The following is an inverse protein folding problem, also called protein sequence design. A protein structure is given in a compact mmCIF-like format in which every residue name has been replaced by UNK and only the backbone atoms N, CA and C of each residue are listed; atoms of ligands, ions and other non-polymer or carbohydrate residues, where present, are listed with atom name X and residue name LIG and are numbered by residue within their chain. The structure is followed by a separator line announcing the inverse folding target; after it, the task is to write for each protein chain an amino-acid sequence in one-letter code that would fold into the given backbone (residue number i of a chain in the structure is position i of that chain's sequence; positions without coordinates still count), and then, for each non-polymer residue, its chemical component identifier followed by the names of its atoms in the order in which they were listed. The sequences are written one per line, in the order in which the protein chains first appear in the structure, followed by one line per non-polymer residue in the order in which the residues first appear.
data_IF_052316181636
#
_entry.id   IF_052316181636
#
_cell.length_a   1.000
_cell.length_b   1.000
_cell.length_c   1.000
_cell.angle_alpha   90.00
_cell.angle_beta   90.00
_cell.angle_gamma   90.00
#
_symmetry.space_group_name_H-M   'P 1'
#
loop_
_entity.id
_entity.type
_entity.pdbx_description
1 polymer ?
#
# COMPACT_ATOMS: atom_id res chain seq x y z
N UNK A 1 19.29 -5.76 -12.11
CA UNK A 1 18.01 -5.29 -12.51
C UNK A 1 17.35 -5.53 -10.78
N UNK A 2 18.30 -6.23 -9.76
CA UNK A 2 18.15 -5.65 -8.35
C UNK A 2 17.72 -4.23 -8.03
N UNK A 3 18.40 -3.18 -8.36
CA UNK A 3 18.42 -2.27 -8.49
C UNK A 3 17.11 -1.23 -8.71
N UNK A 4 16.29 -2.38 -9.51
CA UNK A 4 14.95 -1.76 -10.39
C UNK A 4 13.77 -2.69 -9.73
N UNK A 5 14.12 -3.16 -8.44
CA UNK A 5 12.99 -4.39 -7.53
C UNK A 5 12.98 -5.32 -8.54
N UNK A 6 13.69 -5.84 -9.18
CA UNK A 6 13.80 -7.39 -9.93
C UNK A 6 14.51 -8.33 -9.68
N UNK A 7 14.25 -9.66 -9.66
CA UNK A 7 14.68 -10.86 -9.66
C UNK A 7 14.62 -11.16 -8.60
N UNK A 8 16.31 -10.95 -7.49
CA UNK A 8 16.34 -11.31 -6.04
C UNK A 8 15.41 -10.52 -4.78
N UNK A 9 14.91 -9.34 -5.44
CA UNK A 9 14.24 -8.28 -4.38
C UNK A 9 12.64 -9.32 -4.31
N UNK A 10 12.55 -9.59 -3.25
CA UNK A 10 11.25 -10.03 -2.96
C UNK A 10 10.67 -9.54 -1.43
N UNK A 11 9.31 -9.07 -1.58
CA UNK A 11 8.60 -8.34 -0.57
C UNK A 11 7.14 -8.91 -0.58
N UNK A 12 6.41 -8.64 0.37
CA UNK A 12 4.75 -9.19 0.77
C UNK A 12 4.27 -8.26 0.30
N UNK A 13 2.83 -8.59 0.50
CA UNK A 13 1.85 -7.02 0.45
C UNK A 13 2.00 -6.61 1.24
N UNK A 14 2.16 -6.77 2.76
CA UNK A 14 2.01 -6.52 3.71
C UNK A 14 3.22 -5.26 3.61
N UNK A 15 4.40 -5.55 3.32
CA UNK A 15 5.43 -4.64 3.20
C UNK A 15 5.20 -3.59 2.09
N UNK A 16 4.32 -4.01 1.03
CA UNK A 16 4.00 -2.99 -0.14
C UNK A 16 2.76 -2.02 0.45
N UNK A 17 2.42 -2.37 0.97
CA UNK A 17 1.45 -1.24 1.93
C UNK A 17 1.81 -0.59 2.81
N UNK A 18 2.77 -1.53 3.62
CA UNK A 18 3.75 0.07 4.46
C UNK A 18 4.27 0.58 3.61
N UNK A 19 4.95 0.31 3.02
CA UNK A 19 5.90 1.77 2.16
C UNK A 19 5.04 2.99 1.54
N UNK A 20 3.39 2.32 1.11
CA UNK A 20 2.40 3.13 0.54
C UNK A 20 2.18 4.01 1.83
N UNK A 21 1.99 3.60 3.51
CA UNK A 21 1.86 3.97 4.68
C UNK A 21 2.99 4.87 5.13
N UNK A 22 4.68 4.45 4.72
CA UNK A 22 5.01 5.48 4.83
C UNK A 22 4.77 6.91 4.17
N UNK A 23 5.16 6.96 2.94
CA UNK A 23 4.80 7.63 2.32
C UNK A 23 3.55 9.15 2.77
N UNK A 24 2.52 8.26 2.87
CA UNK A 24 0.89 8.79 3.13
C UNK A 24 1.02 9.35 4.81
N UNK A 25 1.95 9.23 5.73
CA UNK A 25 2.44 9.42 6.73
C UNK A 25 3.42 10.01 7.04
N UNK A 26 3.90 11.00 6.22
CA UNK A 26 4.80 12.26 6.21
C UNK A 26 6.24 11.33 6.45
N UNK A 27 6.22 10.24 5.99
CA UNK A 27 7.78 9.54 5.77
C UNK A 27 8.24 8.81 7.14
N UNK A 28 6.94 8.73 8.24
CA UNK A 28 7.39 7.91 9.36
C UNK A 28 6.67 6.26 9.12
N UNK A 29 7.64 5.47 9.53
CA UNK A 29 7.31 4.21 9.51
C UNK A 29 6.76 3.73 10.89
N UNK A 30 5.51 3.46 10.34
CA UNK A 30 4.59 2.84 11.70
C UNK A 30 4.81 1.31 11.94
N UNK A 31 4.88 0.22 13.43
CA UNK A 31 5.02 -1.16 13.19
C UNK A 31 3.46 -1.46 13.05
N UNK A 32 3.39 -2.32 11.78
CA UNK A 32 1.75 -3.03 11.65
C UNK A 32 1.51 -4.05 12.72
N UNK A 33 -0.01 -3.77 13.10
CA UNK A 33 0.01 -5.06 13.94
C UNK A 33 -1.90 -4.83 13.57
N UNK A 34 -2.58 -6.10 14.31
CA UNK A 34 -3.92 -6.63 13.65
C UNK A 34 -4.67 -7.24 15.07
N UNK A 35 -3.70 -7.11 16.13
CA UNK A 35 -4.65 -7.05 17.46
C UNK A 35 -4.70 -5.61 17.96
N UNK A 36 -5.82 -5.23 18.22
CA UNK A 36 -6.42 -3.45 18.39
C UNK A 36 -5.85 -3.58 20.14
N UNK A 37 -6.93 -5.10 20.68
CA UNK A 37 -6.88 -4.58 22.15
C UNK A 37 -7.61 -6.03 22.32
N UNK A 38 -6.77 -6.50 23.86
CA UNK A 38 -7.62 -7.47 24.59
C UNK A 38 -8.73 -7.35 25.36
N UNK A 39 -10.10 -7.99 25.53
CA UNK A 39 -11.05 -7.53 26.58
C UNK A 39 -11.12 -9.08 27.14
N UNK A 40 -11.37 -9.09 28.70
CA UNK A 40 -12.32 -9.99 29.26
C UNK A 40 -13.76 -10.09 28.85
N UNK A 41 -14.28 -11.13 29.15
CA UNK A 41 -15.85 -11.80 28.37
C UNK A 41 -16.87 -10.44 29.23
N UNK A 42 -16.40 -9.70 30.59
CA UNK A 42 -17.31 -9.06 30.88
C UNK A 42 -16.91 -7.29 29.71
N UNK A 43 -16.21 -7.46 29.12
CA UNK A 43 -15.77 -6.29 28.36
C UNK A 43 -14.71 -4.99 28.37
N UNK A 44 -14.00 -5.32 29.78
CA UNK A 44 -13.31 -4.89 30.61
C UNK A 44 -11.37 -4.71 29.44
N UNK A 45 -11.04 -3.50 29.12
CA UNK A 45 -9.86 -4.02 29.02
C UNK A 45 -8.54 -4.74 29.31
N UNK A 46 -7.92 -5.63 28.86
CA UNK A 46 -6.89 -6.11 29.45
C UNK A 46 -5.61 -5.51 29.48
N UNK A 47 -5.40 -5.84 28.09
CA UNK A 47 -4.30 -5.20 26.80
C UNK A 47 -4.95 -4.01 25.75
N UNK A 48 -3.83 -3.14 25.79
CA UNK A 48 -4.54 -2.44 24.51
C UNK A 48 -2.78 -2.14 23.76
N UNK A 49 -3.26 -2.51 22.30
CA UNK A 49 -1.85 -2.11 21.42
C UNK A 49 -1.99 -0.80 21.32
N UNK A 50 -0.68 0.05 21.72
CA UNK A 50 -0.59 1.29 20.93
C UNK A 50 0.46 1.46 19.56
N UNK A 51 -0.01 2.80 18.76
CA UNK A 51 0.94 2.39 17.68
C UNK A 51 2.32 3.07 18.15
N UNK A 52 3.16 2.21 17.51
CA UNK A 52 4.93 2.62 17.65
C UNK A 52 5.27 3.15 16.48
N UNK A 53 6.17 3.86 16.84
CA UNK A 53 7.14 4.66 15.42
C UNK A 53 8.36 3.50 15.55
N UNK A 54 8.11 2.86 14.47
CA UNK A 54 10.09 2.48 13.96
C UNK A 54 10.87 3.12 13.42
N UNK A 55 10.35 4.05 12.93
CA UNK A 55 12.15 5.05 12.51
C UNK A 55 10.81 5.78 11.23
N UNK A 56 11.68 7.39 11.18
CA UNK A 56 11.80 8.45 9.99
C UNK A 56 12.63 7.42 8.81
N UNK A 57 11.51 6.86 7.61
CA UNK A 57 12.27 6.68 6.82
C UNK A 57 12.55 7.89 6.03
N UNK A 58 11.70 8.58 5.74
CA UNK A 58 12.16 9.94 4.20
C UNK A 58 11.82 11.11 5.24
N UNK A 59 11.93 11.69 4.92
CA UNK A 59 12.17 13.55 5.59
C UNK A 59 10.26 13.51 5.23
N UNK A 60 9.46 14.92 6.27
CA UNK A 60 8.02 15.13 5.70
C UNK A 60 8.05 15.70 3.74
N UNK A 61 9.41 16.77 3.54
CA UNK A 61 9.65 16.88 2.13
C UNK A 61 9.59 16.18 0.82
N UNK A 62 10.62 15.00 1.10
CA UNK A 62 10.25 13.67 0.54
C UNK A 62 8.86 13.09 0.31
N UNK A 63 8.31 12.83 1.23
CA UNK A 63 6.96 12.18 1.03
C UNK A 63 6.15 12.74 0.69
N UNK A 64 6.03 14.36 0.81
CA UNK A 64 5.24 15.09 0.18
C UNK A 64 5.50 14.86 -1.41
N UNK A 65 6.78 15.07 -1.63
CA UNK A 65 6.83 15.28 -3.15
C UNK A 65 6.49 13.58 -3.87
N UNK A 66 7.19 12.80 -3.11
CA UNK A 66 6.68 11.15 -3.38
C UNK A 66 5.03 11.07 -3.87
N UNK A 67 4.04 11.88 -3.12
CA UNK A 67 3.11 12.00 -2.69
C UNK A 67 2.28 12.50 -4.17
N UNK A 68 2.35 13.85 -4.15
CA UNK A 68 2.72 14.45 -5.79
C UNK A 68 2.84 13.68 -6.83
N UNK A 69 4.32 12.69 -7.25
CA UNK A 69 4.31 11.50 -8.13
C UNK A 69 3.94 10.23 -8.66
N UNK A 70 3.35 10.19 -7.28
CA UNK A 70 2.18 9.24 -7.00
C UNK A 70 0.92 9.55 -7.20
N UNK A 71 0.28 10.81 -7.47
CA UNK A 71 -0.43 11.39 -7.99
C UNK A 71 -0.65 11.20 -9.38
N UNK A 72 0.34 11.53 -9.81
CA UNK A 72 0.69 11.89 -11.10
C UNK A 72 0.83 9.98 -11.78
N UNK A 73 1.43 9.94 -11.15
CA UNK A 73 1.61 8.29 -11.50
C UNK A 73 -0.21 7.10 -11.84
N UNK A 74 -1.19 7.59 -10.93
CA UNK A 74 -2.00 7.31 -10.61
C UNK A 74 -3.46 7.75 -11.37
N UNK A 75 -3.05 9.29 -12.05
CA UNK A 75 -3.67 9.44 -13.42
C UNK A 75 -3.06 9.18 -14.54
N UNK A 76 -1.75 8.49 -14.83
CA UNK A 76 -0.83 7.56 -16.24
C UNK A 76 -1.70 6.67 -15.82
N UNK A 77 -1.96 5.88 -15.28
CA UNK A 77 -2.27 4.40 -15.01
C UNK A 77 -3.46 4.15 -15.60
N UNK A 78 -3.13 3.04 -16.57
CA UNK A 78 -4.62 2.36 -17.39
C UNK A 78 -6.01 2.28 -16.43
N UNK A 79 -6.93 2.45 -17.02
CA UNK A 79 -8.30 2.65 -15.70
C UNK A 79 -8.26 3.53 -14.59
N UNK A 80 -7.32 4.41 -15.15
CA UNK A 80 -7.94 5.90 -13.87
C UNK A 80 -9.42 6.15 -14.29
N UNK A 81 -10.11 6.50 -13.45
CA UNK A 81 -11.65 6.88 -13.34
C UNK A 81 -11.79 8.19 -12.62
N UNK A 82 -10.98 9.44 -12.78
CA UNK A 82 -10.73 10.37 -11.61
C UNK A 82 -10.92 10.35 -10.18
N UNK A 83 -10.26 9.06 -9.82
CA UNK A 83 -10.13 9.15 -8.04
C UNK A 83 -8.92 10.15 -7.77
N UNK A 84 -8.79 10.17 -6.25
CA UNK A 84 -8.26 10.49 -5.64
C UNK A 84 -6.90 10.58 -4.82
N UNK A 85 -6.32 8.69 -5.51
CA UNK A 85 -5.78 8.15 -4.99
C UNK A 85 -3.78 8.20 -5.30
N UNK A 86 -2.91 7.97 -4.36
CA UNK A 86 -2.01 8.27 -4.73
C UNK A 86 -1.29 6.88 -5.04
N UNK A 87 -0.52 6.72 -6.57
CA UNK A 87 -0.15 4.88 -6.47
C UNK A 87 1.09 4.65 -7.19
N UNK A 88 1.71 3.86 -7.15
CA UNK A 88 2.25 2.93 -8.31
C UNK A 88 2.11 1.68 -8.89
N UNK A 89 2.36 1.56 -9.77
CA UNK A 89 2.45 0.14 -10.42
C UNK A 89 3.84 -0.32 -10.71
N UNK A 90 3.35 -2.16 -10.43
CA UNK A 90 4.94 -2.35 -10.86
C UNK A 90 5.02 -3.84 -11.55
N UNK A 91 5.86 -4.17 -12.57
CA UNK A 91 6.06 -5.55 -13.28
C UNK A 91 7.48 -5.95 -12.60
N UNK A 92 7.50 -7.05 -12.09
CA UNK A 92 8.86 -7.02 -11.90
C UNK A 92 8.42 -8.69 -12.38
N UNK A 93 9.84 -8.39 -13.17
CA UNK A 93 9.73 -9.97 -13.69
C UNK A 93 10.78 -10.86 -12.96
N UNK A 94 10.67 -12.15 -12.92
CA UNK A 94 11.67 -12.86 -12.13
C UNK A 94 12.04 -13.92 -12.09
N UNK A 95 11.86 -14.54 -13.78
CA UNK A 95 12.51 -15.69 -14.52
C UNK A 95 12.64 -15.27 -15.89
N UNK A 96 13.26 -15.87 -16.61
CA UNK A 96 13.88 -15.98 -18.03
C UNK A 96 11.98 -17.15 -18.46
N UNK A 97 11.26 -15.87 -20.07
CA UNK A 97 10.38 -16.92 -20.04
C UNK A 97 8.89 -16.73 -19.04
N UNK A 98 9.07 -16.70 -17.70
CA UNK A 98 8.01 -16.41 -16.93
C UNK A 98 6.87 -14.93 -17.41
N UNK A 99 6.00 -15.21 -17.28
CA UNK A 99 5.18 -14.06 -16.90
C UNK A 99 5.18 -12.96 -15.56
N UNK A 100 5.23 -11.86 -15.84
CA UNK A 100 5.79 -11.14 -14.27
C UNK A 100 5.06 -11.07 -13.10
N UNK A 101 5.79 -10.80 -12.10
CA UNK A 101 4.34 -10.35 -11.08
C UNK A 101 4.14 -9.45 -10.93
N UNK A 102 3.04 -8.55 -11.18
CA UNK A 102 2.39 -7.11 -11.08
C UNK A 102 1.73 -6.07 -9.73
N UNK A 103 2.25 -5.39 -9.57
CA UNK A 103 1.92 -4.86 -8.51
C UNK A 103 1.30 -3.56 -8.80
N UNK A 104 1.04 -3.25 -7.66
CA UNK A 104 -0.07 -2.16 -7.11
C UNK A 104 0.08 -1.71 -6.08
N UNK A 105 0.87 -0.53 -5.54
CA UNK A 105 1.28 0.04 -4.49
C UNK A 105 0.23 1.51 -4.40
N UNK A 106 -0.51 1.54 -3.15
CA UNK A 106 -1.35 3.38 -2.92
C UNK A 106 -2.01 3.49 -1.75
N UNK A 107 -2.31 4.38 -1.74
CA UNK A 107 -2.97 5.09 -0.75
C UNK A 107 -4.05 6.21 -0.94
N UNK A 108 -5.45 6.28 -0.13
CA UNK A 108 -6.14 7.07 0.04
C UNK A 108 -6.04 7.95 0.90
N UNK A 109 -6.02 9.25 0.86
CA UNK A 109 -5.59 9.95 1.93
C UNK A 109 -6.81 10.27 2.84
N UNK A 110 -7.87 10.78 1.79
CA UNK A 110 -9.25 11.22 2.87
C UNK A 110 -10.10 10.00 3.32
N UNK A 111 -9.12 8.47 3.21
CA UNK A 111 -9.60 7.66 4.82
C UNK A 111 -8.80 7.28 5.41
N UNK A 112 -7.25 7.29 5.46
CA UNK A 112 -6.05 7.03 6.04
C UNK A 112 -6.14 5.71 5.62
N UNK A 113 -5.74 5.76 4.77
CA UNK A 113 -5.86 3.96 4.20
C UNK A 113 -4.91 3.75 3.40
N UNK A 114 -4.00 2.31 3.45
CA UNK A 114 -3.07 2.54 2.31
C UNK A 114 -2.84 0.81 2.01
N UNK A 115 -2.55 0.34 0.57
CA UNK A 115 -3.27 -0.90 0.10
C UNK A 115 -1.54 -0.82 -0.91
N UNK A 116 -1.27 -2.55 -0.72
CA UNK A 116 -0.30 -3.44 -1.16
C UNK A 116 -1.25 -4.49 -2.15
N UNK A 117 -0.97 -4.35 -2.91
CA UNK A 117 -1.86 -5.76 -4.42
C UNK A 117 -0.40 -6.29 -5.22
N UNK A 118 -0.60 -7.80 -4.98
CA UNK A 118 0.11 -8.17 -6.17
C UNK A 118 -0.18 -9.72 -6.85
N UNK A 119 -0.40 -9.33 -8.14
CA UNK A 119 -0.71 -10.80 -8.50
C UNK A 119 0.23 -11.47 -9.59
N UNK A 120 0.19 -13.07 -8.71
CA UNK A 120 1.59 -13.41 -9.42
C UNK A 120 1.52 -13.95 -10.56
N UNK A 121 2.13 -13.88 -11.58
CA UNK A 121 2.66 -14.65 -12.95
C UNK A 121 1.44 -13.89 -13.91
N UNK A 122 1.51 -12.46 -13.59
CA UNK A 122 0.57 -11.75 -15.03
C UNK A 122 -1.08 -12.22 -14.75
N UNK A 123 -1.39 -13.02 -13.57
CA UNK A 123 -2.82 -13.44 -13.65
C UNK A 123 -3.56 -13.94 -15.05
N UNK A 124 -4.57 -13.48 -15.14
CA UNK A 124 -5.03 -13.83 -16.57
C UNK A 124 -4.25 -13.44 -17.44
N UNK A 125 -4.08 -12.58 -17.24
CA UNK A 125 -2.88 -11.96 -19.25
C UNK A 125 -1.73 -12.57 -19.44
N UNK A 126 -1.32 -13.21 -18.13
CA UNK A 126 0.12 -13.99 -18.32
C UNK A 126 1.45 -12.61 -18.50
N UNK A 127 1.90 -13.01 -19.61
CA UNK A 127 2.99 -12.54 -20.27
C UNK A 127 3.23 -10.87 -20.79
N UNK A 128 1.38 -10.67 -20.84
CA UNK A 128 1.14 -9.33 -21.00
C UNK A 128 0.43 -8.62 -20.20
N UNK A 129 0.56 -9.17 -18.73
CA UNK A 129 0.06 -7.96 -17.52
C UNK A 129 1.21 -7.35 -17.60
N UNK A 130 0.17 -6.00 -17.05
CA UNK A 130 0.89 -4.61 -16.03
C UNK A 130 0.22 -4.79 -14.92
N UNK A 131 0.70 -3.72 -14.35
CA UNK A 131 0.26 -3.60 -12.91
C UNK A 131 -1.01 -2.79 -13.01
N UNK A 132 -1.09 -1.58 -13.45
CA UNK A 132 -2.05 -1.01 -14.01
C UNK A 132 -3.41 -1.84 -14.63
N UNK A 133 -3.33 -2.90 -15.52
CA UNK A 133 -4.75 -3.72 -16.06
C UNK A 133 -5.03 -4.70 -15.07
N UNK A 134 -3.76 -5.23 -14.23
CA UNK A 134 -4.34 -6.19 -12.99
C UNK A 134 -4.58 -6.35 -12.14
N UNK A 135 -3.59 -5.79 -11.31
CA UNK A 135 -3.50 -5.09 -10.10
C UNK A 135 -4.47 -3.76 -9.11
N UNK A 136 -4.23 -2.67 -10.41
CA UNK A 136 -5.14 -1.60 -10.21
C UNK A 136 -6.10 -1.91 -10.08
N UNK A 137 -7.19 -2.28 -10.45
CA UNK A 137 -8.76 -2.36 -10.96
C UNK A 137 -8.34 -2.94 -9.59
N UNK A 138 -8.01 -4.17 -8.72
CA UNK A 138 -8.13 -4.72 -7.44
C UNK A 138 -7.62 -3.89 -6.12
N UNK A 139 -6.73 -3.25 -6.42
CA UNK A 139 -6.26 -2.29 -5.37
C UNK A 139 -7.12 -0.50 -4.96
N UNK A 140 -7.57 -0.34 -6.35
CA UNK A 140 -9.07 0.58 -6.36
C UNK A 140 -9.79 -0.02 -5.52
N UNK A 141 -10.59 -1.31 -6.29
CA UNK A 141 -11.48 -1.69 -5.27
C UNK A 141 -11.71 -1.76 -4.14
N UNK A 142 -10.32 -2.60 -3.33
CA UNK A 142 -10.19 -2.11 -1.73
C UNK A 142 -9.63 -1.11 -1.03
N UNK A 143 -9.40 0.10 -1.70
CA UNK A 143 -9.63 1.77 -1.37
C UNK A 143 -10.88 1.88 -1.79
N UNK A 144 -12.04 1.71 -2.19
CA UNK A 144 -13.29 1.91 -2.28
C UNK A 144 -14.09 1.80 -1.24
N UNK A 145 -13.73 0.53 -0.89
CA UNK A 145 -14.40 -0.45 0.01
C UNK A 145 -14.09 -0.43 1.81
N UNK A 146 -12.97 0.14 1.68
CA UNK A 146 -12.40 0.26 3.08
C UNK A 146 -12.91 1.52 3.69
N UNK A 147 -13.25 1.22 5.07
CA UNK A 147 -13.99 2.02 5.54
C UNK A 147 -12.90 3.51 5.91
N UNK A 148 -13.70 4.30 6.43
CA UNK A 148 -13.29 5.88 6.96
C UNK A 148 -12.29 5.30 8.12
N UNK A 149 -10.76 5.59 8.49
CA UNK A 149 -10.05 5.60 9.13
C UNK A 149 -11.34 6.19 10.83
N UNK A 150 -11.23 5.69 11.63
CA UNK A 150 -12.16 6.11 13.12
C UNK A 150 -11.51 7.47 13.01
N UNK A 151 -12.40 8.22 13.76
CA UNK A 151 -11.82 9.76 13.89
C UNK A 151 -11.28 9.42 15.39
N UNK A 152 -9.77 10.52 15.63
CA UNK A 152 -8.74 10.16 16.80
C UNK A 152 -9.83 10.09 18.02
N UNK A 153 -9.52 9.53 18.89
CA UNK A 153 -10.33 9.72 20.32
C UNK A 153 -10.10 10.92 20.77
N UNK A 154 -10.94 11.85 20.78
CA UNK A 154 -10.52 12.83 22.05
C UNK A 154 -10.14 12.78 22.96
N UNK A 155 -9.07 13.03 23.86
CA UNK A 155 -8.58 12.04 25.05
C UNK A 155 -9.01 12.63 25.67
N UNK A 156 -9.59 11.86 26.60
CA UNK A 156 -10.55 11.98 28.13
C UNK A 156 -9.25 12.24 29.41
#
# INVERSE_FOLDING_TARGET
QSAIGQRDVTMTALQAAVMAGVVANGGKRMKPYVVNRVVTPDLRTVEETKPELLNEALTPEEAGTLTELMYASERATWGYDGNSFASKTGTAEHAEGAAPHVWYVAFDPAKDVAVGVVVKNGGHLGNGATGGQVSGPLGRAVLRAAPAAPAPEEGQ
#
